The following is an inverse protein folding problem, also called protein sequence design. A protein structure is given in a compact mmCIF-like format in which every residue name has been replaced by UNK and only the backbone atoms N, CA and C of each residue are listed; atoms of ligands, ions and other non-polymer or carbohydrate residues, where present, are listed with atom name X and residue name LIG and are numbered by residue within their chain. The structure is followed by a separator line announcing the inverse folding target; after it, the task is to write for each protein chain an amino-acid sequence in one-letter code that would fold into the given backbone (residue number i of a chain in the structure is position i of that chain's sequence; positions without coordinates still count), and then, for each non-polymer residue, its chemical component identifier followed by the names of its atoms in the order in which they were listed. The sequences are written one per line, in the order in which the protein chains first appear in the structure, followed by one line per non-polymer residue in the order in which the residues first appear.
data_IF_989952432693
#
_entry.id   IF_989952432693
#
_cell.length_a   1.000
_cell.length_b   1.000
_cell.length_c   1.000
_cell.angle_alpha   90.00
_cell.angle_beta   90.00
_cell.angle_gamma   90.00
#
_symmetry.space_group_name_H-M   'P 1'
#
loop_
_entity.id
_entity.type
_entity.pdbx_description
1 polymer ?
#
# COMPACT_ATOMS: atom_id res chain seq x y z
N UNK A 1 -18.48 27.59 -2.14
CA UNK A 1 -19.40 26.41 -2.67
C UNK A 1 -18.91 25.21 -2.49
N UNK A 2 -17.15 25.17 -1.93
CA UNK A 2 -16.62 23.65 -1.72
C UNK A 2 -16.41 22.60 -0.90
N UNK A 3 -16.41 23.44 0.58
CA UNK A 3 -16.40 22.97 1.44
C UNK A 3 -17.41 21.96 2.24
N UNK A 4 -18.74 21.77 1.78
CA UNK A 4 -19.95 20.66 2.06
C UNK A 4 -19.43 19.93 0.66
N UNK A 5 -19.21 19.42 0.07
CA UNK A 5 -18.58 18.30 -0.49
C UNK A 5 -17.71 17.20 -0.20
N UNK A 6 -16.56 17.92 0.36
CA UNK A 6 -15.09 17.82 0.87
C UNK A 6 -15.69 17.24 2.13
N UNK A 7 -16.48 17.72 2.53
CA UNK A 7 -16.97 17.24 4.62
C UNK A 7 -17.94 15.15 4.08
N UNK A 8 -18.70 15.34 2.92
CA UNK A 8 -19.59 14.31 2.77
C UNK A 8 -19.05 13.02 2.20
N UNK A 9 -17.33 14.13 1.08
CA UNK A 9 -17.15 12.79 0.47
C UNK A 9 -15.84 11.98 2.13
N UNK A 10 -15.09 13.02 2.92
CA UNK A 10 -14.81 12.75 3.89
C UNK A 10 -15.17 11.61 5.19
N UNK A 11 -16.91 11.81 5.80
CA UNK A 11 -17.71 10.90 6.35
C UNK A 11 -18.32 9.82 5.68
N UNK A 12 -18.36 9.89 4.20
CA UNK A 12 -18.42 8.31 3.38
C UNK A 12 -17.11 7.76 3.47
N UNK A 13 -16.24 8.54 3.57
CA UNK A 13 -14.47 7.49 3.59
C UNK A 13 -14.89 7.01 5.04
N UNK A 14 -14.56 7.67 5.94
CA UNK A 14 -14.38 7.34 7.48
C UNK A 14 -15.48 6.28 7.85
N UNK A 15 -16.81 6.34 6.82
CA UNK A 15 -17.88 5.37 7.11
C UNK A 15 -17.39 4.06 6.71
N UNK A 16 -16.76 4.41 5.63
CA UNK A 16 -16.23 2.74 4.54
C UNK A 16 -14.76 2.42 5.32
N UNK A 17 -13.85 2.89 5.80
CA UNK A 17 -12.82 2.78 6.75
C UNK A 17 -13.26 1.90 7.99
N UNK A 18 -14.40 2.34 8.95
CA UNK A 18 -15.28 1.90 9.97
C UNK A 18 -15.46 0.77 9.27
N UNK A 19 -16.30 0.32 8.31
CA UNK A 19 -16.74 -0.64 8.17
C UNK A 19 -15.60 -2.13 7.59
N UNK A 20 -14.32 -1.38 7.77
CA UNK A 20 -12.95 -2.75 7.35
C UNK A 20 -13.06 -3.75 8.52
N UNK A 21 -13.23 -3.22 9.94
CA UNK A 21 -13.55 -3.99 10.88
C UNK A 21 -14.26 -5.12 10.51
N UNK A 22 -15.07 -5.05 10.37
CA UNK A 22 -16.35 -5.74 9.88
C UNK A 22 -15.58 -7.10 8.85
N UNK A 23 -14.93 -6.52 8.21
CA UNK A 23 -14.39 -7.61 7.23
C UNK A 23 -13.19 -8.58 7.47
N UNK A 24 -12.81 -8.16 8.63
CA UNK A 24 -11.34 -8.91 9.25
C UNK A 24 -10.92 -8.71 10.54
N UNK A 25 -9.80 -9.16 10.90
CA UNK A 25 -9.14 -8.77 12.46
C UNK A 25 -7.70 -8.03 11.96
N UNK A 26 -7.75 -6.82 11.78
CA UNK A 26 -6.27 -6.48 11.22
C UNK A 26 -5.93 -5.78 12.35
N UNK A 27 -4.19 -5.58 12.38
CA UNK A 27 -3.32 -5.63 13.14
C UNK A 27 -3.33 -4.08 13.13
N UNK A 28 -2.80 -3.69 13.87
CA UNK A 28 -3.11 -2.26 14.39
C UNK A 28 -1.65 -1.56 13.97
N UNK A 29 -2.26 -0.32 13.23
CA UNK A 29 -1.46 0.51 12.21
C UNK A 29 0.11 0.95 13.06
N UNK A 30 0.89 0.64 12.01
CA UNK A 30 2.01 0.52 12.08
C UNK A 30 3.33 1.66 11.12
N UNK A 31 4.07 2.08 11.54
CA UNK A 31 4.87 2.60 9.94
C UNK A 31 5.40 1.49 9.17
N UNK A 32 5.31 1.53 7.94
CA UNK A 32 5.40 0.44 7.30
C UNK A 32 7.02 -0.23 7.07
N UNK A 33 7.71 1.26 7.78
CA UNK A 33 9.35 0.51 7.83
C UNK A 33 9.62 -0.20 9.47
N UNK A 34 9.03 -0.26 9.78
CA UNK A 34 8.59 -0.83 11.74
C UNK A 34 8.25 -2.19 11.45
N UNK A 35 7.02 -1.97 10.56
CA UNK A 35 5.97 -3.09 10.55
C UNK A 35 6.08 -4.42 9.63
N UNK A 36 7.31 -4.44 8.61
CA UNK A 36 7.91 -5.26 7.63
C UNK A 36 8.15 -6.58 8.56
N UNK A 37 9.07 -6.12 9.54
CA UNK A 37 9.99 -7.15 10.52
C UNK A 37 9.06 -7.97 11.22
N UNK A 38 7.87 -7.12 11.77
CA UNK A 38 7.15 -8.09 12.33
C UNK A 38 5.73 -9.00 11.56
N UNK A 39 5.45 -8.36 9.92
CA UNK A 39 4.80 -9.12 9.56
C UNK A 39 4.66 -10.25 9.60
N UNK A 40 3.50 -11.19 9.24
CA UNK A 40 3.82 -12.99 9.31
C UNK A 40 4.00 -13.66 7.98
N UNK A 41 5.20 -14.30 7.77
CA UNK A 41 5.43 -14.95 6.68
C UNK A 41 4.08 -16.15 6.16
N UNK A 42 2.71 -15.41 6.32
CA UNK A 42 1.56 -16.27 5.82
C UNK A 42 0.84 -15.24 4.56
N UNK A 43 -0.01 -15.97 4.46
CA UNK A 43 -0.94 -15.58 3.21
C UNK A 43 -1.20 -14.29 4.47
N UNK A 44 -2.00 -13.51 3.42
CA UNK A 44 -3.23 -12.44 3.81
C UNK A 44 -3.14 -11.01 3.13
N UNK A 45 -4.04 -10.36 3.38
CA UNK A 45 -4.10 -8.81 3.10
C UNK A 45 -3.82 -7.95 4.00
N UNK A 46 -3.42 -6.52 3.18
CA UNK A 46 -2.33 -5.10 3.28
C UNK A 46 -2.89 -3.95 2.80
N UNK A 47 -3.15 -3.03 4.21
CA UNK A 47 -3.48 -1.76 3.73
C UNK A 47 -2.25 -1.10 3.39
N UNK A 48 -2.43 -0.16 2.69
CA UNK A 48 -1.26 0.99 2.69
C UNK A 48 -2.06 2.56 2.89
N UNK A 49 -1.55 3.01 4.00
CA UNK A 49 -2.33 4.64 4.57
C UNK A 49 -1.23 5.60 4.27
N UNK A 50 -1.38 6.38 3.28
CA UNK A 50 -0.49 7.69 3.51
C UNK A 50 -0.48 8.68 4.63
N UNK A 51 0.46 8.65 5.37
CA UNK A 51 0.04 9.33 6.58
C UNK A 51 -0.50 10.82 6.28
N UNK A 52 0.31 11.64 5.31
CA UNK A 52 0.24 12.67 5.01
C UNK A 52 -1.69 12.91 5.18
N UNK A 53 -2.20 12.06 3.99
CA UNK A 53 -3.48 12.43 3.55
C UNK A 53 -4.67 11.54 4.01
N UNK A 54 -3.99 10.72 5.24
CA UNK A 54 -4.56 9.70 5.91
C UNK A 54 -5.73 9.28 5.08
N UNK A 55 -5.34 8.75 3.97
CA UNK A 55 -5.99 7.90 2.90
C UNK A 55 -5.23 6.58 2.33
N UNK A 56 -5.84 5.73 2.39
CA UNK A 56 -5.77 4.41 1.99
C UNK A 56 -5.41 4.48 0.55
N UNK A 57 -4.06 4.19 -0.05
CA UNK A 57 -4.00 3.97 -1.60
C UNK A 57 -3.49 2.71 -1.95
N UNK A 58 -3.29 1.78 -0.80
CA UNK A 58 -3.38 0.58 -1.72
C UNK A 58 -3.72 -0.43 -0.96
N UNK A 59 -4.44 -1.73 -1.39
CA UNK A 59 -4.81 -2.27 -0.69
C UNK A 59 -4.07 -3.57 -2.09
N UNK A 60 -2.97 -4.65 -0.81
CA UNK A 60 -2.42 -6.08 -1.97
C UNK A 60 -2.77 -7.05 -0.80
N UNK A 61 -3.41 -8.56 -2.19
CA UNK A 61 -2.33 -9.55 -1.32
C UNK A 61 -1.17 -10.48 -0.82
N UNK A 62 -1.43 -11.08 -0.05
CA UNK A 62 -0.42 -12.38 -0.04
C UNK A 62 -0.17 -13.85 -0.32
N UNK A 63 -0.09 -14.16 -1.38
CA UNK A 63 -0.19 -15.91 -0.77
C UNK A 63 0.90 -16.57 -0.28
N UNK A 64 0.18 -17.98 -0.55
CA UNK A 64 1.47 -19.15 -0.22
C UNK A 64 2.94 -18.56 -0.79
N UNK A 65 3.59 -19.71 -0.33
CA UNK A 65 5.02 -20.04 -0.98
C UNK A 65 4.84 -21.28 -2.23
N UNK A 66 4.70 -20.21 -3.50
CA UNK A 66 5.02 -21.10 -4.69
C UNK A 66 6.78 -21.49 -4.67
N UNK A 67 6.83 -22.74 -4.70
CA UNK A 67 8.05 -22.96 -5.22
C UNK A 67 9.09 -22.21 -6.03
N UNK A 68 10.53 -22.52 -5.91
CA UNK A 68 11.87 -21.26 -6.32
C UNK A 68 12.27 -20.42 -5.46
N UNK A 69 11.60 -20.31 -4.60
CA UNK A 69 12.44 -19.51 -3.13
C UNK A 69 11.98 -18.25 -2.94
N UNK A 70 10.43 -17.71 -3.30
CA UNK A 70 10.19 -16.54 -3.11
C UNK A 70 8.57 -16.01 -3.72
N UNK A 71 7.39 -16.17 -3.09
CA UNK A 71 7.07 -15.54 -2.23
C UNK A 71 7.14 -15.96 -0.66
N UNK A 72 7.25 -14.88 0.75
CA UNK A 72 7.27 -15.16 1.56
C UNK A 72 6.23 -14.48 2.39
N UNK A 73 4.59 -15.11 2.15
CA UNK A 73 3.24 -14.52 2.67
C UNK A 73 3.75 -12.87 2.87
N UNK A 74 2.55 -12.43 4.00
CA UNK A 74 2.74 -10.77 4.02
C UNK A 74 4.57 -10.09 4.43
N UNK A 75 5.37 -10.47 5.11
CA UNK A 75 6.50 -10.46 4.98
C UNK A 75 7.14 -10.31 3.99
N UNK A 76 7.33 -11.10 3.27
CA UNK A 76 7.95 -11.55 1.71
C UNK A 76 7.03 -10.03 0.71
N UNK A 77 6.14 -9.59 1.10
CA UNK A 77 5.08 -8.79 -0.22
C UNK A 77 5.49 -7.71 0.79
N UNK A 78 5.50 -7.06 1.35
CA UNK A 78 5.64 -5.87 2.11
C UNK A 78 7.17 -5.30 2.10
N UNK A 79 8.16 -6.46 2.16
CA UNK A 79 9.63 -6.25 1.91
C UNK A 79 9.92 -5.93 0.71
N UNK A 80 9.07 -6.55 -0.52
CA UNK A 80 9.03 -6.09 -1.80
C UNK A 80 8.58 -4.61 -2.02
N UNK A 81 7.20 -4.52 -1.55
CA UNK A 81 6.70 -2.33 -1.63
C UNK A 81 7.90 -1.60 -1.20
N UNK A 82 8.42 -1.90 0.07
CA UNK A 82 9.02 -1.37 0.82
C UNK A 82 10.98 -0.45 -0.16
N UNK A 83 10.99 -2.32 -0.75
CA UNK A 83 12.19 -2.00 -1.32
C UNK A 83 12.21 -1.64 -3.22
N UNK A 84 10.83 -0.80 -3.34
CA UNK A 84 10.43 -0.56 -4.63
C UNK A 84 10.50 -1.80 -5.67
N UNK A 85 9.88 -3.06 -5.58
CA UNK A 85 10.25 -3.98 -6.33
C UNK A 85 9.10 -3.55 -7.41
N UNK A 86 9.05 -3.71 -8.78
CA UNK A 86 8.12 -4.00 -9.73
C UNK A 86 7.96 -2.43 -10.09
N UNK A 87 8.76 -1.58 -10.70
CA UNK A 87 8.79 0.22 -11.00
C UNK A 87 7.71 0.34 -11.62
N UNK A 88 7.25 -0.50 -12.51
CA UNK A 88 6.62 -0.49 -13.66
C UNK A 88 5.01 -0.96 -13.92
N UNK A 89 5.02 -1.90 -12.56
CA UNK A 89 3.57 -2.36 -12.74
C UNK A 89 3.26 -1.37 -10.97
N UNK A 90 1.72 -1.73 -11.07
CA UNK A 90 0.88 -1.67 -9.55
C UNK A 90 1.24 -0.50 -8.42
N UNK A 91 1.52 -0.95 -7.61
CA UNK A 91 1.93 0.30 -6.15
C UNK A 91 2.72 1.38 -6.18
N UNK A 92 4.15 0.64 -6.80
CA UNK A 92 5.44 1.07 -7.41
C UNK A 92 5.70 1.93 -7.99
N UNK A 93 4.93 1.47 -9.18
CA UNK A 93 4.70 3.03 -10.48
C UNK A 93 3.96 4.26 -10.18
N UNK A 94 2.82 3.27 -9.24
CA UNK A 94 1.43 4.97 -9.29
C UNK A 94 2.29 5.69 -8.26
N UNK A 95 3.15 5.18 -7.14
CA UNK A 95 4.46 5.84 -6.37
C UNK A 95 5.39 6.45 -6.97
N UNK A 96 5.69 6.23 -8.14
CA UNK A 96 7.39 6.68 -8.97
C UNK A 96 6.35 8.22 -9.83
N UNK A 97 5.36 7.87 -10.54
CA UNK A 97 4.18 8.49 -11.41
C UNK A 97 4.36 10.14 -10.90
N UNK A 98 3.73 9.83 -9.25
CA UNK A 98 3.66 10.73 -8.77
C UNK A 98 4.73 11.60 -8.00
N UNK A 99 5.75 10.86 -7.60
CA UNK A 99 7.19 11.31 -7.29
C UNK A 99 7.73 12.46 -8.84
N UNK A 100 7.53 11.53 -10.14
CA UNK A 100 8.50 12.24 -11.35
C UNK A 100 7.56 13.69 -11.39
N UNK A 101 6.29 13.86 -11.23
CA UNK A 101 5.36 14.43 -11.16
C UNK A 101 5.97 15.91 -10.68
N UNK A 102 6.85 16.03 -9.32
CA UNK A 102 7.39 16.88 -9.12
C UNK A 102 8.44 17.14 -9.50
N UNK A 103 8.87 18.23 -9.99
CA UNK A 103 9.90 19.16 -10.45
C UNK A 103 10.89 18.56 -9.35
N UNK A 104 11.05 19.35 -7.76
CA UNK A 104 12.09 19.66 -6.85
C UNK A 104 12.42 18.63 -6.57
N UNK A 105 11.64 17.25 -6.72
CA UNK A 105 12.19 15.98 -6.10
C UNK A 105 12.85 15.26 -7.23
N UNK A 106 12.24 15.83 -8.23
CA UNK A 106 13.49 15.13 -9.82
C UNK A 106 14.58 15.64 -9.73
N UNK A 107 14.57 16.91 -9.47
CA UNK A 107 16.06 17.96 -9.10
C UNK A 107 16.96 17.36 -8.08
N UNK A 108 16.31 16.93 -6.79
CA UNK A 108 16.97 16.47 -6.00
C UNK A 108 17.52 14.99 -6.33
N UNK A 109 17.02 14.07 -6.71
CA UNK A 109 17.67 12.94 -7.53
C UNK A 109 18.90 12.66 -8.45
N UNK A 110 18.34 13.96 -9.45
CA UNK A 110 19.26 14.31 -10.83
C UNK A 110 20.94 14.43 -9.87
N UNK A 111 20.57 15.91 -8.77
CA UNK A 111 22.13 16.23 -8.31
C UNK A 111 22.11 15.11 -7.49
N UNK A 112 21.83 13.92 -6.60
CA UNK A 112 22.64 13.01 -6.20
C UNK A 112 22.93 11.88 -7.11
N UNK A 113 23.17 12.08 -8.29
CA UNK A 113 23.56 11.50 -9.58
C UNK A 113 23.09 10.07 -10.31
N UNK A 114 23.09 9.24 -10.85
CA UNK A 114 22.32 8.95 -11.66
C UNK A 114 22.40 7.19 -10.56
N UNK A 115 21.04 6.30 -10.75
CA UNK A 115 20.90 5.45 -9.64
C UNK A 115 19.54 4.42 -10.73
N UNK A 116 19.89 3.35 -10.32
CA UNK A 116 18.69 2.39 -10.75
C UNK A 116 17.26 2.71 -10.98
N UNK A 117 16.46 2.55 -11.40
CA UNK A 117 15.02 2.90 -11.62
C UNK A 117 14.20 2.20 -10.31
N UNK A 118 15.05 1.12 -9.66
CA UNK A 118 14.01 0.55 -8.46
C UNK A 118 15.06 1.07 -7.10
N UNK A 119 15.92 2.03 -7.50
CA UNK A 119 16.38 2.59 -6.21
C UNK A 119 15.61 4.28 -6.72
N UNK A 120 14.73 4.96 -7.57
CA UNK A 120 13.88 5.45 -7.51
C UNK A 120 12.47 5.33 -7.41
N UNK A 121 12.10 4.38 -7.85
CA UNK A 121 10.87 3.90 -7.16
C UNK A 121 10.96 3.48 -5.35
N UNK A 122 11.70 2.85 -4.66
CA UNK A 122 11.72 2.74 -3.87
C UNK A 122 12.21 3.93 -2.52
N UNK A 123 12.46 5.04 -3.31
CA UNK A 123 12.88 6.10 -2.67
C UNK A 123 11.69 6.94 -2.98
N UNK A 124 10.43 6.88 -4.39
CA UNK A 124 9.08 7.21 -3.96
C UNK A 124 8.32 6.71 -3.02
N UNK A 125 8.45 5.65 -2.88
CA UNK A 125 7.57 5.04 -1.93
C UNK A 125 7.62 5.34 -0.50
N UNK A 126 8.96 5.12 -0.37
CA UNK A 126 9.78 6.19 0.97
C UNK A 126 9.31 7.52 1.48
N UNK A 127 8.77 8.07 0.30
CA UNK A 127 8.54 9.51 0.34
C UNK A 127 6.77 9.77 1.00
N UNK A 128 6.21 8.85 0.47
CA UNK A 128 4.69 8.49 1.51
C UNK A 128 4.50 8.27 2.98
N UNK A 129 5.77 7.71 3.33
CA UNK A 129 5.24 7.94 4.86
C UNK A 129 4.23 7.10 5.31
N UNK A 130 4.68 5.88 4.43
CA UNK A 130 3.03 5.15 4.58
C UNK A 130 3.30 3.94 6.13
N UNK A 131 1.93 4.14 6.46
CA UNK A 131 1.37 3.37 7.20
C UNK A 131 0.91 1.52 6.75
N UNK A 132 1.05 0.96 7.60
CA UNK A 132 0.48 -0.24 6.98
C UNK A 132 -0.17 -1.26 7.87
N UNK A 133 -1.56 -1.91 7.98
CA UNK A 133 -1.89 -2.60 8.43
C UNK A 133 -2.40 -4.19 7.75
N UNK A 134 -2.53 -5.12 8.29
CA UNK A 134 -2.31 -6.35 7.72
C UNK A 134 -3.46 -6.90 8.29
N UNK A 135 -4.24 -7.97 7.58
CA UNK A 135 -5.12 -9.56 8.18
C UNK A 135 -4.32 -10.79 7.83
N UNK A 136 -4.60 -11.65 8.96
CA UNK A 136 -3.46 -13.07 8.22
C UNK A 136 -4.80 -14.05 7.76
N UNK A 137 -4.89 -14.38 6.27
CA UNK A 137 -5.28 -15.75 6.14
C UNK A 137 -4.89 -17.16 5.76
N UNK A 138 -6.04 -18.03 5.91
CA UNK A 138 -5.78 -19.41 5.83
C UNK A 138 -4.82 -19.96 4.75
N UNK A 139 -5.09 -19.10 3.47
CA UNK A 139 -4.58 -19.47 1.74
C UNK A 139 -4.85 -18.55 1.14
N UNK A 140 -4.09 -18.34 0.24
CA UNK A 140 -4.31 -17.35 -0.77
C UNK A 140 -5.79 -17.19 -1.61
N UNK A 141 -6.66 -18.52 -1.72
CA UNK A 141 -7.33 -18.06 -2.06
C UNK A 141 -8.67 -16.75 -1.17
N UNK A 142 -8.27 -17.24 0.41
CA UNK A 142 -9.36 -15.89 1.27
C UNK A 142 -8.55 -14.91 1.26
N UNK A 143 -7.28 -14.76 1.06
CA UNK A 143 -6.65 -13.88 1.27
C UNK A 143 -7.53 -12.89 0.05
N UNK A 144 -7.44 -13.58 -1.08
CA UNK A 144 -7.81 -12.70 -2.65
C UNK A 144 -9.38 -12.52 -2.80
N UNK A 145 -9.80 -13.64 -2.02
CA UNK A 145 -11.21 -13.26 -1.19
C UNK A 145 -11.66 -11.44 -0.42
N UNK A 146 -10.48 -11.90 0.27
CA UNK A 146 -10.57 -10.69 1.17
C UNK A 146 -9.98 -9.46 0.75
N UNK A 147 -9.55 -8.93 -0.45
CA UNK A 147 -8.57 -7.89 -0.76
C UNK A 147 -10.24 -7.60 -1.77
N UNK A 148 -10.52 -8.69 -2.63
CA UNK A 148 -11.46 -8.43 -3.76
C UNK A 148 -12.90 -7.09 -2.31
N UNK A 149 -13.49 -7.97 -0.87
CA UNK A 149 -14.07 -6.77 -0.55
C UNK A 149 -13.37 -5.79 -0.02
N UNK A 150 -12.30 -5.76 0.61
CA UNK A 150 -11.89 -4.60 1.38
C UNK A 150 -11.97 -3.60 -0.28
N UNK A 151 -11.09 -4.23 -1.74
CA UNK A 151 -11.30 -3.43 -2.45
C UNK A 151 -12.51 -2.38 -2.78
N UNK A 152 -13.36 -3.32 -3.12
CA UNK A 152 -15.19 -2.86 -3.33
C UNK A 152 -15.41 -2.06 -2.46
N UNK A 153 -15.42 -2.08 -1.19
CA UNK A 153 -15.49 -1.12 -0.09
C UNK A 153 -14.85 0.23 -0.39
N UNK A 154 -13.38 0.57 -0.45
CA UNK A 154 -12.20 1.37 -0.45
C UNK A 154 -12.45 2.22 -1.59
N UNK A 155 -12.73 1.26 -2.82
CA UNK A 155 -12.51 1.89 -4.17
C UNK A 155 -12.36 3.38 -4.30
N UNK A 156 -14.20 3.59 -4.15
CA UNK A 156 -14.08 5.25 -4.36
C UNK A 156 -13.92 6.11 -3.80
N UNK A 157 -12.64 6.04 -2.24
CA UNK A 157 -12.15 6.73 -1.59
C UNK A 157 -10.90 6.80 -1.75
N UNK A 158 -9.77 6.68 -3.04
CA UNK A 158 -8.86 7.10 -3.60
C UNK A 158 -7.78 6.03 -3.51
N UNK A 159 -8.12 4.69 -3.70
CA UNK A 159 -7.10 4.51 -4.25
C UNK A 159 -6.21 4.32 -5.68
N UNK A 160 -4.63 4.27 -5.01
CA UNK A 160 -4.12 4.66 -6.56
C UNK A 160 -4.11 3.66 -7.65
N UNK A 161 -4.63 2.55 -7.91
CA UNK A 161 -4.75 1.25 -8.24
C UNK A 161 -5.58 0.51 -7.78
N UNK A 162 -6.43 -0.04 -9.49
CA UNK A 162 -7.71 -1.06 -9.76
C UNK A 162 -8.12 -1.80 -8.92
#
# INVERSE_FOLDING_TARGET
MRAMTTYADEEARLAAYAGLADLAEWSPWATLAEAVPEAPRRPGVYLLLERSTRVVRHVGHAGERAGSGSPQGLYGRLRATIAGHDPVTGFAEAALDRALADPEWVGERLAAGPARARVWAAAAVRRLELDVSWSACPDREEARWLESRVVELIRPHGLWAR
#
